data_IF_637663269778
#
_entry.id   IF_637663269778
#
_cell.length_a   1.000
_cell.length_b   1.000
_cell.length_c   1.000
_cell.angle_alpha   90.00
_cell.angle_beta   90.00
_cell.angle_gamma   90.00
#
_symmetry.space_group_name_H-M   'P 1'
#
loop_
_entity.id
_entity.type
_entity.pdbx_description
1 polymer ?
#
# COMPACT_ATOMS: atom_id res chain seq x y z
N UNK A 1 -69.46 -19.55 -63.59
CA UNK A 1 -69.73 -18.80 -62.30
C UNK A 1 -69.18 -18.54 -61.07
N UNK A 2 -68.58 -17.78 -60.81
CA UNK A 2 -67.43 -16.60 -59.45
C UNK A 2 -67.34 -17.63 -58.71
N UNK A 3 -65.86 -17.45 -57.79
CA UNK A 3 -65.81 -17.00 -56.70
C UNK A 3 -64.37 -16.94 -56.27
N UNK A 4 -63.81 -15.99 -56.25
CA UNK A 4 -62.73 -15.58 -55.97
C UNK A 4 -62.76 -15.60 -54.29
N UNK A 5 -61.41 -15.65 -53.56
CA UNK A 5 -61.04 -15.50 -52.36
C UNK A 5 -59.19 -15.88 -51.69
N UNK A 6 -58.44 -15.18 -52.60
CA UNK A 6 -57.37 -14.51 -51.27
C UNK A 6 -56.38 -15.41 -50.88
N UNK A 7 -55.32 -15.11 -51.27
CA UNK A 7 -53.78 -15.70 -50.69
C UNK A 7 -53.53 -14.41 -49.21
N UNK A 8 -53.74 -14.73 -48.02
CA UNK A 8 -53.18 -14.10 -47.08
C UNK A 8 -51.52 -14.51 -47.03
N UNK A 9 -50.43 -13.68 -46.67
CA UNK A 9 -49.12 -13.74 -47.23
C UNK A 9 -48.90 -12.89 -45.96
N UNK A 10 -49.13 -13.74 -44.88
CA UNK A 10 -48.37 -13.40 -43.45
C UNK A 10 -47.04 -12.94 -43.53
N UNK A 11 -47.07 -11.89 -43.68
CA UNK A 11 -45.61 -11.35 -44.02
C UNK A 11 -44.96 -10.56 -42.30
N UNK A 12 -44.02 -11.24 -41.88
CA UNK A 12 -43.41 -11.20 -40.09
C UNK A 12 -42.61 -10.37 -40.34
N UNK A 13 -42.92 -9.30 -40.13
CA UNK A 13 -41.66 -8.29 -40.08
C UNK A 13 -40.83 -9.61 -38.63
N UNK A 14 -39.66 -9.68 -38.67
CA UNK A 14 -38.98 -9.78 -37.91
C UNK A 14 -38.00 -8.62 -37.95
N UNK A 15 -38.42 -7.70 -37.05
CA UNK A 15 -37.19 -6.75 -35.88
C UNK A 15 -36.25 -7.09 -35.82
N UNK A 16 -35.48 -7.34 -36.14
CA UNK A 16 -33.65 -7.28 -36.16
C UNK A 16 -33.98 -6.48 -34.37
N UNK A 17 -33.96 -6.47 -33.66
CA UNK A 17 -33.35 -4.99 -33.26
C UNK A 17 -31.61 -5.39 -33.38
N UNK A 18 -31.12 -4.17 -33.75
CA UNK A 18 -29.57 -4.46 -33.75
C UNK A 18 -28.87 -4.29 -32.23
N UNK A 19 -28.63 -5.56 -31.88
CA UNK A 19 -28.09 -5.23 -30.19
C UNK A 19 -26.62 -4.64 -30.85
N UNK A 20 -26.65 -3.35 -31.04
CA UNK A 20 -25.13 -2.96 -31.08
C UNK A 20 -24.52 -3.44 -29.69
N UNK A 21 -23.32 -4.31 -29.83
CA UNK A 21 -22.24 -4.59 -29.33
C UNK A 21 -21.69 -3.59 -29.22
N UNK A 22 -21.43 -2.82 -28.46
CA UNK A 22 -20.15 -1.79 -28.23
C UNK A 22 -19.87 -2.88 -27.22
N UNK A 23 -18.36 -3.22 -27.61
CA UNK A 23 -17.47 -3.80 -26.75
C UNK A 23 -17.57 -2.93 -25.96
N UNK A 24 -17.75 -2.78 -24.72
CA UNK A 24 -17.86 -1.71 -23.50
C UNK A 24 -16.53 -2.29 -23.12
N UNK A 25 -15.45 -1.38 -22.91
CA UNK A 25 -14.65 -1.98 -21.47
C UNK A 25 -15.09 -2.22 -20.61
N UNK A 26 -14.61 -2.98 -20.03
CA UNK A 26 -15.52 -4.06 -18.41
C UNK A 26 -15.13 -2.97 -17.39
N UNK A 27 -16.08 -2.19 -17.06
CA UNK A 27 -16.05 -1.45 -15.68
C UNK A 27 -14.57 -1.66 -14.91
N UNK A 28 -13.68 -0.84 -14.85
CA UNK A 28 -12.60 -1.09 -13.37
C UNK A 28 -13.40 -1.28 -12.24
N UNK A 29 -12.75 -2.52 -11.75
CA UNK A 29 -13.52 -2.34 -10.33
C UNK A 29 -13.09 -1.66 -9.29
N UNK A 30 -13.23 -1.15 -8.17
CA UNK A 30 -12.73 -0.36 -6.95
C UNK A 30 -11.32 -0.86 -6.87
N UNK A 31 -10.32 -1.81 -6.69
CA UNK A 31 -9.29 -2.18 -6.27
C UNK A 31 -8.47 -1.76 -7.79
N UNK A 32 -9.05 -1.74 -8.62
CA UNK A 32 -8.06 -1.42 -9.71
C UNK A 32 -8.17 0.07 -10.02
N UNK A 33 -9.02 0.98 -9.88
CA UNK A 33 -9.17 2.11 -9.58
C UNK A 33 -8.18 3.47 -8.54
N UNK A 34 -8.82 2.17 -7.72
CA UNK A 34 -7.72 2.79 -6.29
C UNK A 34 -6.35 2.22 -6.47
N UNK A 35 -5.71 1.07 -7.38
CA UNK A 35 -4.29 0.74 -7.93
C UNK A 35 -3.86 1.69 -8.80
N UNK A 36 -4.88 2.24 -9.82
CA UNK A 36 -4.32 3.11 -10.66
C UNK A 36 -4.27 4.64 -10.01
N UNK A 37 -4.97 5.01 -9.18
CA UNK A 37 -4.66 6.09 -8.12
C UNK A 37 -3.17 6.12 -7.29
N UNK A 38 -2.84 5.12 -6.65
CA UNK A 38 -1.64 4.80 -6.35
C UNK A 38 -0.37 4.57 -6.83
N UNK A 39 -0.84 4.12 -8.05
CA UNK A 39 0.61 4.23 -9.04
C UNK A 39 0.73 5.72 -9.86
N UNK A 40 0.00 6.49 -9.31
CA UNK A 40 0.11 7.94 -9.79
C UNK A 40 0.15 9.06 -9.06
N UNK A 41 0.68 8.02 -7.94
CA UNK A 41 1.45 8.80 -5.93
C UNK A 41 2.05 8.04 -6.13
N UNK A 42 3.35 7.74 -6.42
CA UNK A 42 4.36 6.96 -6.35
C UNK A 42 4.98 7.79 -4.79
N UNK A 43 5.81 7.18 -3.99
CA UNK A 43 6.49 7.06 -3.09
C UNK A 43 7.89 7.06 -3.11
N UNK A 44 8.98 7.52 -2.17
CA UNK A 44 10.58 6.86 -2.63
C UNK A 44 10.28 5.03 -2.22
N UNK A 45 9.48 5.05 -1.31
CA UNK A 45 9.40 3.79 -0.62
C UNK A 45 9.19 2.71 -1.93
N UNK A 46 8.56 2.82 -2.60
CA UNK A 46 8.46 2.17 -4.13
C UNK A 46 9.39 1.63 -4.75
N UNK A 47 10.55 2.19 -4.82
CA UNK A 47 11.70 1.52 -5.65
C UNK A 47 12.46 1.02 -4.60
N UNK A 48 12.19 0.40 -3.55
CA UNK A 48 12.62 -0.47 -2.77
C UNK A 48 12.13 -1.85 -2.91
N UNK A 49 13.04 -3.18 -2.14
CA UNK A 49 12.62 -4.51 -2.64
C UNK A 49 10.98 -4.56 -1.85
N UNK A 50 10.50 -5.35 -2.55
CA UNK A 50 8.80 -6.01 -2.46
C UNK A 50 9.25 -7.11 -1.36
N UNK A 51 10.15 -7.99 -1.04
CA UNK A 51 10.79 -9.09 -0.54
C UNK A 51 11.26 -8.82 0.42
N UNK A 52 11.31 -9.65 1.41
CA UNK A 52 12.24 -10.14 2.71
C UNK A 52 12.32 -11.47 3.14
N UNK A 53 13.53 -11.58 3.51
CA UNK A 53 13.63 -12.96 4.00
C UNK A 53 13.31 -12.85 5.45
N UNK A 54 12.52 -13.62 6.19
CA UNK A 54 11.91 -13.45 7.51
C UNK A 54 12.00 -14.68 7.91
N UNK A 55 12.62 -15.79 7.59
CA UNK A 55 13.09 -17.00 8.05
C UNK A 55 13.76 -17.47 9.87
N UNK A 56 14.06 -16.23 10.29
CA UNK A 56 14.60 -15.49 11.53
C UNK A 56 13.52 -15.26 12.39
N UNK A 57 12.46 -14.74 12.20
CA UNK A 57 11.67 -13.83 12.58
C UNK A 57 10.65 -14.73 13.49
N UNK A 58 9.79 -14.51 14.50
CA UNK A 58 8.92 -15.18 15.62
C UNK A 58 7.90 -15.37 14.16
N UNK A 59 7.01 -17.03 14.14
CA UNK A 59 6.10 -17.56 13.87
C UNK A 59 5.15 -16.49 13.10
N UNK A 60 4.59 -15.51 14.37
CA UNK A 60 3.73 -14.78 14.42
C UNK A 60 3.86 -13.37 13.07
N UNK A 61 5.14 -12.57 13.56
CA UNK A 61 5.84 -11.60 12.33
C UNK A 61 5.92 -12.26 10.97
N UNK A 62 6.21 -13.73 10.72
CA UNK A 62 6.19 -14.51 9.37
C UNK A 62 4.88 -14.32 9.23
N UNK A 63 4.08 -15.00 9.57
CA UNK A 63 2.54 -15.03 9.67
C UNK A 63 1.75 -13.61 9.23
N UNK A 64 2.15 -12.90 9.91
CA UNK A 64 2.11 -11.10 9.04
C UNK A 64 2.70 -10.80 8.08
N UNK A 65 3.92 -11.10 8.20
CA UNK A 65 4.40 -10.93 6.31
C UNK A 65 3.77 -11.61 4.98
N UNK A 66 3.26 -12.93 5.40
CA UNK A 66 2.70 -13.73 4.33
C UNK A 66 1.36 -13.19 4.13
N UNK A 67 0.43 -12.60 5.16
CA UNK A 67 -0.93 -11.63 5.36
C UNK A 67 -0.45 -10.36 4.49
N UNK A 68 0.67 -10.09 4.65
CA UNK A 68 1.67 -8.58 3.59
C UNK A 68 1.24 -8.68 2.48
N UNK A 69 1.86 -9.89 2.20
CA UNK A 69 2.33 -10.28 0.80
C UNK A 69 0.94 -10.72 -0.45
N UNK A 70 0.40 -11.28 0.50
CA UNK A 70 -0.90 -11.85 -0.24
C UNK A 70 -2.51 -10.66 -0.17
N UNK A 71 -2.42 -9.99 0.75
CA UNK A 71 -3.42 -8.88 0.80
C UNK A 71 -3.23 -7.72 0.69
N UNK A 72 -2.07 -7.23 0.63
CA UNK A 72 -2.13 -5.75 1.26
C UNK A 72 -1.22 -5.14 -0.51
N UNK A 73 -0.89 -6.16 -1.74
CA UNK A 73 -0.40 -6.15 -2.72
C UNK A 73 -1.59 -5.71 -4.11
N UNK A 74 -2.75 -5.95 -3.88
CA UNK A 74 -3.91 -5.51 -4.53
C UNK A 74 -3.55 -4.15 -4.84
N UNK A 75 -3.70 -3.32 -4.56
CA UNK A 75 -3.40 -1.68 -4.75
C UNK A 75 -2.38 -0.95 -4.80
N UNK A 76 -1.04 -1.80 -4.15
CA UNK A 76 0.26 -1.10 -4.52
C UNK A 76 1.43 -2.15 -4.36
N UNK A 77 2.73 -2.00 -4.31
CA UNK A 77 3.67 -2.73 -3.71
C UNK A 77 3.62 -2.96 -2.51
N UNK A 78 4.42 -4.32 -1.60
CA UNK A 78 4.85 -4.57 -0.69
C UNK A 78 6.01 -3.81 -0.14
N UNK A 79 6.48 -2.96 -1.21
CA UNK A 79 7.80 -1.95 -1.17
C UNK A 79 7.10 -0.84 -0.29
N UNK A 80 5.77 -0.44 -0.09
CA UNK A 80 5.55 0.79 0.34
C UNK A 80 5.51 0.74 1.39
N UNK A 81 4.97 0.15 2.44
CA UNK A 81 5.33 -0.51 4.15
C UNK A 81 6.67 -0.69 4.13
N UNK A 82 6.85 -1.31 3.24
CA UNK A 82 8.31 -2.48 3.87
C UNK A 82 9.41 -1.76 3.99
N UNK A 83 9.56 -0.50 3.40
CA UNK A 83 10.77 0.78 3.23
C UNK A 83 10.23 1.70 3.64
N UNK A 84 9.17 2.16 3.97
CA UNK A 84 8.80 3.34 4.71
C UNK A 84 10.08 3.59 5.41
N UNK A 85 9.73 5.33 6.14
CA UNK A 85 10.37 5.75 7.53
C UNK A 85 9.89 5.34 8.39
N UNK A 86 8.82 4.54 8.72
CA UNK A 86 7.87 4.59 9.95
C UNK A 86 8.51 3.47 10.62
N UNK A 87 9.19 3.90 12.30
CA UNK A 87 9.99 2.86 13.31
C UNK A 87 8.89 3.23 14.05
N UNK A 88 8.30 1.77 15.09
CA UNK A 88 7.63 1.73 15.88
C UNK A 88 8.01 1.18 17.13
N UNK A 89 8.94 1.89 18.32
CA UNK A 89 9.41 1.39 19.43
C UNK A 89 8.40 0.42 19.77
N UNK A 90 9.61 -0.10 21.04
CA UNK A 90 8.72 -1.30 21.99
C UNK A 90 7.68 -0.64 23.03
N UNK A 91 6.39 -1.54 23.23
CA UNK A 91 6.17 -1.09 24.57
C UNK A 91 4.58 -1.69 24.93
N UNK A 92 4.15 -1.85 25.53
CA UNK A 92 2.60 -2.53 26.14
C UNK A 92 1.51 -1.88 25.56
N UNK A 93 1.16 -0.70 25.38
CA UNK A 93 0.66 0.25 24.89
C UNK A 93 0.84 1.59 23.92
N UNK A 94 0.08 2.26 23.02
CA UNK A 94 1.19 3.38 22.14
C UNK A 94 1.60 4.25 23.00
N UNK A 95 1.21 4.67 24.33
CA UNK A 95 2.29 5.71 25.10
C UNK A 95 3.23 5.44 25.50
N UNK A 96 3.35 3.72 25.87
CA UNK A 96 4.87 3.59 26.27
C UNK A 96 5.45 3.23 24.93
N UNK A 97 5.22 3.40 23.85
CA UNK A 97 5.72 3.34 22.43
C UNK A 97 6.83 4.73 21.95
N UNK A 98 5.55 6.03 22.24
CA UNK A 98 6.10 6.79 22.34
C UNK A 98 6.88 7.55 23.22
N UNK A 99 6.83 7.07 24.54
CA UNK A 99 7.73 7.51 25.25
C UNK A 99 9.27 6.73 25.17
N UNK A 100 9.13 5.33 24.80
CA UNK A 100 10.07 4.96 24.18
C UNK A 100 10.90 5.46 22.85
N UNK A 101 10.34 5.85 21.91
CA UNK A 101 10.23 6.35 20.74
C UNK A 101 11.35 7.58 21.29
N UNK A 102 10.38 8.47 22.16
CA UNK A 102 11.35 9.87 22.35
C UNK A 102 12.89 9.38 22.78
N UNK A 103 12.78 8.84 24.05
CA UNK A 103 13.74 7.92 24.51
C UNK A 103 14.95 7.79 23.21
N UNK A 104 14.45 6.94 22.56
CA UNK A 104 15.62 6.73 21.31
C UNK A 104 16.07 7.78 21.08
N UNK A 105 14.96 9.20 20.40
CA UNK A 105 15.82 10.60 19.79
C UNK A 105 16.44 11.16 20.67
N UNK A 106 16.58 11.36 22.04
CA UNK A 106 17.70 11.66 23.21
C UNK A 106 18.95 11.09 22.84
N UNK A 107 18.85 9.30 23.17
CA UNK A 107 20.03 9.44 22.78
C UNK A 107 20.93 8.76 21.65
N UNK A 108 20.19 8.84 21.28
CA UNK A 108 20.67 8.98 19.65
C UNK A 108 20.21 9.71 18.45
N UNK A 109 20.17 11.52 18.75
CA UNK A 109 20.02 12.24 17.88
C UNK A 109 20.04 12.03 16.34
N UNK A 110 20.66 11.17 15.90
CA UNK A 110 21.02 11.15 14.46
C UNK A 110 19.02 10.56 14.28
N UNK A 111 18.37 10.10 14.49
CA UNK A 111 17.32 9.64 14.61
C UNK A 111 16.16 10.83 14.60
N UNK A 112 16.45 12.20 14.69
CA UNK A 112 15.87 13.24 14.60
C UNK A 112 16.35 14.44 13.94
N UNK A 113 17.59 13.87 13.30
CA UNK A 113 18.03 14.58 12.27
C UNK A 113 17.09 14.78 10.88
N UNK A 114 16.29 13.59 10.33
CA UNK A 114 15.33 13.45 9.35
C UNK A 114 14.47 12.51 9.30
N UNK A 115 12.87 13.21 9.71
CA UNK A 115 11.66 12.34 9.64
C UNK A 115 11.74 11.98 8.44
N UNK A 116 12.29 11.75 7.20
CA UNK A 116 12.23 11.41 5.69
C UNK A 116 13.00 9.84 5.98
N UNK A 117 14.03 9.90 6.81
CA UNK A 117 14.31 8.31 7.25
C UNK A 117 14.33 7.68 8.13
N UNK A 118 13.81 8.74 9.45
CA UNK A 118 13.10 7.85 10.72
C UNK A 118 12.34 8.41 11.07
N UNK A 119 10.77 8.34 11.07
CA UNK A 119 9.60 8.64 11.51
C UNK A 119 8.87 7.78 12.99
N UNK A 120 9.60 8.17 14.21
CA UNK A 120 9.53 7.28 14.99
C UNK A 120 7.96 7.49 16.02
N UNK A 121 7.30 6.87 16.01
CA UNK A 121 5.82 6.98 16.45
C UNK A 121 5.16 5.91 17.16
N UNK A 122 4.70 5.91 18.13
CA UNK A 122 3.76 4.95 18.91
C UNK A 122 2.24 4.68 18.20
N UNK A 123 2.13 3.64 17.68
CA UNK A 123 0.89 3.00 17.01
C UNK A 123 0.79 3.44 15.57
N UNK A 124 2.23 3.86 14.74
CA UNK A 124 2.21 4.23 13.28
C UNK A 124 1.71 3.39 12.30
N UNK A 125 2.06 1.96 12.24
CA UNK A 125 1.84 0.83 11.57
C UNK A 125 0.29 0.70 12.16
N UNK A 126 0.17 0.71 13.03
CA UNK A 126 -1.99 0.11 12.83
C UNK A 126 -2.36 1.42 12.26
N UNK A 127 -2.11 3.26 12.89
CA UNK A 127 -3.32 3.71 11.41
C UNK A 127 -3.12 3.66 10.29
N UNK A 128 -1.59 3.00 9.48
CA UNK A 128 -1.03 3.36 8.81
C UNK A 128 -2.71 2.21 8.12
N UNK A 129 -2.04 0.91 8.37
CA UNK A 129 -2.90 -0.37 7.69
C UNK A 129 -4.13 -0.35 8.33
N UNK A 130 -4.96 0.47 9.22
CA UNK A 130 -6.19 0.95 9.45
C UNK A 130 -6.99 1.80 8.14
N UNK A 131 -5.57 3.37 7.92
CA UNK A 131 -5.90 3.87 6.59
C UNK A 131 -5.76 3.29 4.95
N UNK A 132 -5.38 1.99 5.41
CA UNK A 132 -5.38 1.27 3.98
C UNK A 132 -6.33 -0.05 3.96
N UNK A 133 -6.87 -0.13 4.94
CA UNK A 133 -8.18 -1.06 4.95
C UNK A 133 -9.43 -0.45 4.46
N UNK A 134 -9.80 0.85 5.14
CA UNK A 134 -10.77 1.95 4.50
C UNK A 134 -10.44 2.28 3.06
N UNK A 135 -9.61 2.01 2.21
CA UNK A 135 -9.74 2.09 0.73
C UNK A 135 -10.54 1.15 0.23
N UNK A 136 -12.13 1.94 -1.41
CA UNK A 136 -12.29 0.84 -1.54
C UNK A 136 -11.36 -0.21 -2.22
N UNK A 137 -12.26 -1.42 -2.63
CA UNK A 137 -11.52 -2.22 -3.01
C UNK A 137 -10.85 -3.56 -2.55
N UNK A 138 -10.44 -2.65 -0.78
CA UNK A 138 -9.45 -3.84 -0.15
C UNK A 138 -9.97 -4.84 0.75
N UNK A 139 -9.61 -6.03 0.60
CA UNK A 139 -9.72 -7.44 1.33
C UNK A 139 -9.23 -7.33 2.50
N UNK A 140 -8.57 -6.71 2.75
CA UNK A 140 -7.63 -6.82 4.77
C UNK A 140 -8.53 -6.66 5.57
N UNK A 141 -9.08 -8.19 6.19
CA UNK A 141 -10.18 -8.18 7.56
C UNK A 141 -9.78 -7.31 8.87
N UNK A 142 -10.08 -7.22 9.69
CA UNK A 142 -9.41 -6.49 11.33
C UNK A 142 -8.65 -7.56 11.64
N UNK A 143 -8.74 -8.38 11.41
CA UNK A 143 -7.53 -10.23 11.96
C UNK A 143 -6.32 -10.23 11.47
N UNK A 144 -6.52 -9.68 9.56
CA UNK A 144 -5.09 -9.75 9.03
C UNK A 144 -5.03 -8.56 9.01
N UNK A 145 -5.06 -7.37 9.01
CA UNK A 145 -4.59 -6.09 9.94
C UNK A 145 -4.28 -5.93 10.79
N UNK A 146 -4.57 -6.78 11.66
CA UNK A 146 -3.86 -6.86 12.89
C UNK A 146 -2.29 -7.59 13.29
N UNK A 147 -2.19 -9.18 12.50
CA UNK A 147 -1.38 -9.43 11.87
C UNK A 147 -0.43 -8.73 10.67
N UNK A 148 -0.74 -8.00 10.10
CA UNK A 148 0.35 -6.68 9.24
C UNK A 148 1.05 -6.01 10.29
N UNK A 149 0.18 -4.76 10.70
CA UNK A 149 0.69 -3.84 11.37
C UNK A 149 1.44 -4.62 12.66
N UNK A 150 1.18 -5.70 13.27
CA UNK A 150 2.48 -6.29 14.03
C UNK A 150 3.47 -7.03 13.64
N UNK A 151 3.25 -7.01 12.47
CA UNK A 151 4.82 -8.04 11.90
C UNK A 151 5.56 -6.34 11.28
N UNK A 152 4.94 -5.23 10.71
CA UNK A 152 5.67 -4.07 10.07
C UNK A 152 6.13 -3.20 11.25
N UNK A 153 5.57 -3.41 12.69
CA UNK A 153 6.09 -2.95 14.27
C UNK A 153 7.52 -3.74 14.23
N UNK A 154 7.30 -5.04 14.13
CA UNK A 154 8.04 -5.89 14.90
C UNK A 154 9.86 -5.70 13.58
N UNK A 155 9.17 -5.83 12.08
CA UNK A 155 9.95 -5.49 11.28
C UNK A 155 10.83 -4.00 11.02
N UNK A 156 9.88 -3.14 11.52
CA UNK A 156 10.71 -1.88 11.52
C UNK A 156 11.50 -1.76 12.57
N UNK A 157 11.69 -2.23 13.85
CA UNK A 157 12.91 -2.32 14.77
C UNK A 157 14.20 -3.00 14.48
N UNK A 158 13.90 -4.55 13.82
CA UNK A 158 14.46 -5.53 13.32
C UNK A 158 15.45 -5.07 12.47
N UNK A 159 15.16 -4.16 11.75
CA UNK A 159 15.78 -3.75 10.45
C UNK A 159 16.08 -2.02 10.49
N UNK A 160 15.44 -1.26 11.09
CA UNK A 160 15.66 0.11 10.39
C UNK A 160 16.33 0.19 11.99
N UNK A 161 16.53 -0.05 13.53
CA UNK A 161 16.96 0.73 14.14
C UNK A 161 18.42 -0.41 14.69
N UNK A 162 18.99 -0.65 16.11
CA UNK A 162 20.40 -0.82 16.54
C UNK A 162 21.27 -1.07 15.99
N UNK A 163 21.96 -2.40 15.69
CA UNK A 163 23.02 -2.59 14.80
C UNK A 163 22.42 -2.32 13.12
N UNK A 164 21.90 -2.16 12.69
CA UNK A 164 21.10 -2.35 11.05
C UNK A 164 21.06 -0.58 10.99
N UNK A 165 20.58 0.26 11.74
CA UNK A 165 20.57 1.62 12.31
C UNK A 165 21.04 2.19 10.52
N UNK A 166 22.64 2.16 10.48
CA UNK A 166 23.50 2.43 9.63
C UNK A 166 23.04 1.86 8.15
N UNK A 167 22.47 0.94 8.07
CA UNK A 167 22.87 0.02 6.79
C UNK A 167 21.20 0.73 6.23
N UNK A 168 20.29 0.87 7.01
CA UNK A 168 18.76 1.38 6.54
C UNK A 168 18.83 3.08 6.42
N UNK A 169 19.64 3.78 7.21
CA UNK A 169 19.87 4.92 6.64
C UNK A 169 20.32 5.50 5.20
N UNK A 170 21.44 4.54 4.89
CA UNK A 170 21.75 4.54 3.57
C UNK A 170 21.09 3.84 2.38
N UNK A 171 20.45 3.17 2.90
CA UNK A 171 19.33 2.11 2.14
C UNK A 171 17.93 3.31 1.79
N UNK A 172 17.47 3.98 3.16
CA UNK A 172 16.67 4.85 2.74
C UNK A 172 17.32 6.57 1.85
N UNK A 173 18.25 6.86 2.15
CA UNK A 173 18.48 7.75 1.85
C UNK A 173 18.75 7.81 0.20
N UNK A 174 19.34 6.34 -0.14
CA UNK A 174 19.32 5.98 -1.32
C UNK A 174 18.27 6.17 -2.27
N UNK A 175 17.25 5.64 -1.25
CA UNK A 175 15.64 5.80 -1.93
C UNK A 175 15.21 7.21 -2.29
N UNK A 176 15.51 7.94 -1.08
CA UNK A 176 15.31 9.30 -1.35
C UNK A 176 15.96 10.01 -2.72
N UNK A 177 17.10 9.93 -2.97
CA UNK A 177 18.03 10.29 -3.71
C UNK A 177 17.00 9.68 -5.04
N UNK A 178 17.30 8.58 -5.74
CA UNK A 178 16.77 7.64 -6.75
C UNK A 178 15.19 8.38 -6.86
N UNK A 179 14.66 8.51 -5.79
CA UNK A 179 13.22 9.08 -5.74
C UNK A 179 13.37 10.46 -6.65
N UNK A 180 14.21 11.46 -6.27
CA UNK A 180 13.96 12.64 -6.48
C UNK A 180 14.88 12.56 -8.06
N UNK A 181 15.52 11.89 -8.38
CA UNK A 181 15.98 11.97 -9.82
C UNK A 181 15.13 11.65 -10.32
N UNK A 182 14.11 10.48 -10.05
CA UNK A 182 13.37 9.61 -11.19
C UNK A 182 11.72 10.96 -11.39
N UNK A 183 11.63 11.34 -10.24
CA UNK A 183 9.91 12.08 -9.57
C UNK A 183 10.43 13.35 -9.40
N UNK A 184 10.99 14.37 -9.84
CA UNK A 184 11.30 15.50 -8.94
C UNK A 184 10.30 16.59 -8.43
N UNK A 185 9.18 16.77 -9.62
CA UNK A 185 7.72 17.43 -8.68
C UNK A 185 7.41 16.45 -7.57
N UNK A 186 7.15 15.21 -7.76
CA UNK A 186 6.58 14.57 -6.38
C UNK A 186 7.32 14.62 -5.37
N UNK A 187 8.68 14.61 -5.24
CA UNK A 187 9.78 14.69 -4.34
C UNK A 187 9.68 16.02 -3.86
N UNK A 188 9.61 16.93 -4.71
CA UNK A 188 9.24 18.18 -3.57
C UNK A 188 7.64 18.42 -3.08
N UNK A 189 6.96 18.14 -4.01
CA UNK A 189 5.28 17.93 -3.25
C UNK A 189 5.57 17.35 -1.80
N UNK A 190 6.73 16.14 -1.97
CA UNK A 190 6.23 14.83 -0.51
C UNK A 190 7.54 15.42 0.85
N UNK A 191 8.68 15.78 -0.03
CA UNK A 191 10.04 15.54 0.99
C UNK A 191 10.47 17.29 1.28
N UNK A 192 10.11 17.90 0.34
CA UNK A 192 10.25 19.52 0.57
C UNK A 192 10.28 20.29 1.57
N UNK A 193 11.06 20.66 2.26
CA UNK A 193 10.62 21.60 3.64
C UNK A 193 9.74 23.01 3.27
N UNK A 194 8.40 22.76 3.88
CA UNK A 194 7.88 23.94 3.53
C UNK A 194 7.98 25.26 4.76
N UNK A 195 8.80 26.06 4.31
CA UNK A 195 8.94 26.88 4.92
C UNK A 195 7.33 28.10 5.58
#
# INVERSE_FOLDING_TARGET
>A
MKKTAIAVIALTLFAAAGTSLRAGEAAKSAAELEKEKAMKEPFANDLGPDKLDVSAYPKEAQEGYKALQAKCTVCHTASRPLNSQFVEADGKDAGARDANAAKMMKEDADYAKSKFVWQLEGGIWQRYVKRMMNKPGCTVTKDDGKKIWTFLAHDSRARKTGANKASWKAHREKLLADFKAKFPKRYEELYAEKH
#
